data_IF_681270272677
#
_entry.id   IF_681270272677
#
_cell.length_a   1.000
_cell.length_b   1.000
_cell.length_c   1.000
_cell.angle_alpha   90.00
_cell.angle_beta   90.00
_cell.angle_gamma   90.00
#
_symmetry.space_group_name_H-M   'P 1'
#
loop_
_entity.id
_entity.type
_entity.pdbx_description
1 polymer ?
#
# COMPACT_ATOMS: atom_id res chain seq x y z
N UNK A 1 -0.51 19.57 -22.08
CA UNK A 1 -1.57 20.54 -22.02
C UNK A 1 -2.60 20.83 -21.18
N UNK A 2 -3.06 19.82 -20.59
CA UNK A 2 -3.92 19.57 -19.36
C UNK A 2 -3.16 20.38 -17.92
N UNK A 3 -1.48 20.02 -17.91
CA UNK A 3 -0.87 20.51 -16.56
C UNK A 3 -0.92 22.37 -16.54
N UNK A 4 -0.60 23.01 -18.28
CA UNK A 4 -1.08 24.61 -17.51
C UNK A 4 -2.14 24.67 -17.56
N UNK A 5 -3.27 24.14 -17.96
CA UNK A 5 -4.64 24.67 -17.65
C UNK A 5 -5.19 24.61 -16.36
N UNK A 6 -4.58 23.30 -15.67
CA UNK A 6 -4.54 22.85 -14.08
C UNK A 6 -3.72 24.29 -13.41
N UNK A 7 -2.83 24.56 -13.87
CA UNK A 7 -2.08 25.97 -12.69
C UNK A 7 -2.49 27.15 -13.21
N UNK A 8 -3.23 27.12 -14.67
CA UNK A 8 -4.18 28.64 -14.55
C UNK A 8 -5.30 28.88 -13.95
N UNK A 9 -6.04 27.32 -13.44
CA UNK A 9 -7.01 27.23 -13.11
C UNK A 9 -6.72 27.21 -11.52
N UNK A 10 -5.78 27.01 -10.99
CA UNK A 10 -5.42 27.25 -9.40
C UNK A 10 -4.95 28.41 -9.51
N UNK A 11 -4.10 29.14 -10.35
CA UNK A 11 -3.75 29.98 -10.15
C UNK A 11 -4.71 31.97 -9.81
N UNK A 12 -6.14 31.27 -10.64
CA UNK A 12 -7.16 31.96 -10.72
C UNK A 12 -8.59 31.80 -9.22
N UNK A 13 -7.90 30.00 -8.74
CA UNK A 13 -8.72 30.19 -7.33
C UNK A 13 -7.53 30.87 -6.30
N UNK A 14 -6.42 30.99 -6.29
CA UNK A 14 -5.30 31.60 -5.14
C UNK A 14 -5.84 33.33 -5.51
N UNK A 15 -6.00 33.58 -6.28
CA UNK A 15 -6.02 34.78 -6.85
C UNK A 15 -7.53 35.45 -5.87
N UNK A 16 -8.49 34.38 -6.37
CA UNK A 16 -9.79 34.89 -5.93
C UNK A 16 -10.47 34.51 -4.69
N UNK A 17 -10.10 33.56 -3.96
CA UNK A 17 -9.79 32.80 -2.77
C UNK A 17 -9.12 32.98 -1.60
N UNK A 18 -7.89 33.16 -2.13
CA UNK A 18 -6.63 33.37 -0.93
C UNK A 18 -6.30 32.09 -0.75
N UNK A 19 -6.68 30.86 -1.59
CA UNK A 19 -6.65 29.40 -1.35
C UNK A 19 -5.32 29.06 -1.50
N UNK A 20 -4.48 28.41 -0.88
CA UNK A 20 -3.70 27.39 -1.69
C UNK A 20 -3.73 25.71 -1.86
N UNK A 21 -3.62 24.97 -2.47
CA UNK A 21 -4.03 23.63 -2.96
C UNK A 21 -3.04 23.13 -3.59
N UNK A 22 -2.85 21.91 -3.51
CA UNK A 22 -1.81 21.68 -5.04
C UNK A 22 -2.98 20.83 -5.76
N UNK A 23 -2.18 20.86 -6.75
CA UNK A 23 -3.14 20.20 -8.18
C UNK A 23 -2.76 18.43 -7.63
N UNK A 24 -3.68 17.04 -7.60
CA UNK A 24 -3.56 16.11 -7.38
C UNK A 24 -3.64 15.55 -8.63
N UNK A 25 -2.79 14.72 -8.91
CA UNK A 25 -2.78 13.81 -10.17
C UNK A 25 -2.62 12.24 -10.21
N UNK A 26 -4.08 11.67 -10.38
CA UNK A 26 -4.24 10.56 -10.13
C UNK A 26 -3.80 9.61 -11.50
N UNK A 27 -3.13 8.42 -11.11
CA UNK A 27 -2.41 7.69 -12.58
C UNK A 27 -2.91 5.95 -12.01
N UNK A 28 -2.50 5.27 -13.37
CA UNK A 28 -3.00 4.13 -12.69
C UNK A 28 -1.64 3.55 -12.76
N UNK A 29 -0.52 3.80 -13.32
CA UNK A 29 0.54 2.73 -12.75
C UNK A 29 2.05 3.61 -12.03
N UNK A 30 2.93 2.92 -11.59
CA UNK A 30 4.03 3.39 -10.62
C UNK A 30 4.96 3.97 -12.09
N UNK A 31 4.87 3.53 -12.76
CA UNK A 31 5.87 4.04 -14.20
C UNK A 31 5.05 5.82 -14.73
N UNK A 32 4.01 5.65 -14.73
CA UNK A 32 3.34 6.82 -15.33
C UNK A 32 3.59 8.03 -14.31
N UNK A 33 3.58 7.50 -12.96
CA UNK A 33 3.68 8.29 -11.88
C UNK A 33 5.19 8.92 -11.77
N UNK A 34 6.36 7.95 -12.06
CA UNK A 34 7.48 8.67 -12.81
C UNK A 34 7.69 9.24 -13.48
N UNK A 35 7.40 9.20 -14.56
CA UNK A 35 7.22 9.71 -15.92
C UNK A 35 6.80 11.26 -15.50
N UNK A 36 5.65 11.47 -15.00
CA UNK A 36 4.88 12.65 -14.83
C UNK A 36 5.81 13.35 -14.03
N UNK A 37 6.29 13.04 -12.68
CA UNK A 37 7.89 13.84 -11.68
C UNK A 37 8.71 13.99 -12.08
N UNK A 38 9.42 12.99 -13.05
CA UNK A 38 10.49 13.30 -13.53
C UNK A 38 10.69 13.56 -14.46
N UNK A 39 9.92 13.91 -15.50
CA UNK A 39 9.82 14.28 -16.80
C UNK A 39 9.08 15.68 -16.83
N UNK A 40 7.54 15.20 -17.13
CA UNK A 40 6.91 16.14 -17.43
C UNK A 40 6.87 17.24 -16.85
N UNK A 41 6.49 17.42 -15.43
CA UNK A 41 6.71 18.25 -14.32
C UNK A 41 7.69 19.25 -14.63
N UNK A 42 9.26 18.10 -14.56
CA UNK A 42 10.22 19.44 -14.21
C UNK A 42 10.55 20.09 -16.00
N UNK A 43 10.26 19.35 -16.72
CA UNK A 43 10.19 20.20 -18.37
C UNK A 43 9.25 21.61 -18.30
N UNK A 44 7.74 21.04 -17.70
CA UNK A 44 7.17 22.54 -17.60
C UNK A 44 7.56 23.49 -17.03
N UNK A 45 8.04 22.56 -15.87
CA UNK A 45 8.91 24.23 -15.10
C UNK A 45 9.65 24.75 -15.76
N UNK A 46 10.58 24.31 -16.09
CA UNK A 46 11.84 24.70 -17.08
C UNK A 46 10.99 25.94 -18.04
N UNK A 47 9.75 25.85 -18.64
CA UNK A 47 9.56 26.08 -19.87
C UNK A 47 9.11 27.70 -18.96
N UNK A 48 8.18 27.21 -18.10
CA UNK A 48 7.64 28.54 -17.63
C UNK A 48 8.27 29.60 -16.66
N UNK A 49 9.69 28.91 -16.46
CA UNK A 49 10.39 29.91 -15.43
C UNK A 49 11.35 30.55 -16.55
N UNK A 50 11.62 29.64 -18.14
CA UNK A 50 12.61 30.36 -18.88
C UNK A 50 11.52 31.83 -19.60
N UNK A 51 10.31 31.27 -19.61
CA UNK A 51 9.09 32.23 -20.29
C UNK A 51 8.66 33.29 -18.84
N UNK A 52 9.40 33.42 -17.98
CA UNK A 52 9.05 34.80 -16.81
C UNK A 52 7.48 34.02 -16.69
N UNK A 53 6.88 33.22 -16.65
CA UNK A 53 5.16 32.76 -16.49
C UNK A 53 5.57 32.58 -14.90
N UNK A 54 6.32 32.01 -14.26
CA UNK A 54 6.35 31.72 -13.10
C UNK A 54 8.04 32.23 -12.34
N UNK A 55 7.97 32.27 -10.93
CA UNK A 55 9.29 33.03 -10.58
C UNK A 55 10.07 31.93 -10.09
N UNK A 56 9.31 30.75 -9.77
CA UNK A 56 10.11 29.80 -8.79
C UNK A 56 9.94 28.30 -9.94
N UNK A 57 10.84 27.76 -9.72
CA UNK A 57 10.35 26.23 -10.68
C UNK A 57 9.31 25.67 -9.37
N UNK A 58 8.38 24.54 -10.09
CA UNK A 58 7.29 23.96 -9.83
C UNK A 58 7.98 23.02 -8.84
N UNK A 59 7.57 22.58 -7.70
CA UNK A 59 7.46 21.94 -6.84
C UNK A 59 6.43 20.62 -6.98
N UNK A 60 6.63 19.31 -7.11
CA UNK A 60 6.09 18.47 -6.58
C UNK A 60 6.51 17.09 -5.51
N UNK A 61 5.22 16.34 -5.18
CA UNK A 61 5.70 15.20 -4.23
C UNK A 61 5.02 14.10 -4.85
N UNK A 62 5.40 12.93 -5.18
CA UNK A 62 5.63 11.44 -5.18
C UNK A 62 5.03 10.70 -3.93
N UNK A 63 3.47 10.26 -4.16
CA UNK A 63 2.67 9.70 -3.04
C UNK A 63 2.26 8.31 -3.72
N UNK A 64 3.31 7.29 -2.72
CA UNK A 64 2.56 5.63 -2.90
C UNK A 64 2.31 5.13 -1.62
N UNK A 65 1.89 3.91 -2.02
CA UNK A 65 1.36 3.17 -1.10
C UNK A 65 2.75 2.88 0.23
N UNK A 66 2.71 2.36 1.44
CA UNK A 66 3.59 2.32 2.05
C UNK A 66 4.20 0.97 2.13
N UNK A 67 3.36 0.28 1.25
CA UNK A 67 4.52 -1.30 0.65
C UNK A 67 5.47 -0.96 0.17
N UNK A 68 5.65 0.29 -0.86
CA UNK A 68 6.68 0.75 -1.75
C UNK A 68 8.20 1.44 -0.74
N UNK A 69 7.45 0.99 0.76
CA UNK A 69 9.01 2.12 1.80
C UNK A 69 9.43 1.02 2.33
N UNK A 70 10.79 1.41 2.18
CA UNK A 70 11.28 0.40 3.12
C UNK A 70 11.31 0.96 4.59
N UNK A 71 11.13 -0.26 5.02
CA UNK A 71 11.17 -0.19 6.55
C UNK A 71 12.45 -1.14 7.68
N UNK A 72 13.01 0.58 8.54
CA UNK A 72 14.25 -0.45 9.22
C UNK A 72 14.28 -1.34 10.00
N UNK A 73 13.10 -1.55 10.95
CA UNK A 73 13.00 -2.65 11.42
C UNK A 73 13.14 -3.86 10.86
N UNK A 74 11.42 -3.97 9.64
CA UNK A 74 11.80 -5.35 8.93
C UNK A 74 12.91 -5.77 8.28
N UNK A 75 13.84 -4.88 8.27
CA UNK A 75 15.36 -4.94 7.33
C UNK A 75 16.22 -5.60 8.01
N UNK A 76 16.31 -5.21 9.52
CA UNK A 76 17.08 -6.17 10.56
C UNK A 76 17.03 -7.16 10.91
N UNK A 77 15.45 -7.44 10.88
CA UNK A 77 14.88 -8.96 10.88
C UNK A 77 15.21 -9.81 9.89
N UNK A 78 15.84 -9.17 8.73
CA UNK A 78 15.33 -9.84 7.87
C UNK A 78 17.08 -10.17 7.42
N UNK A 79 18.06 -9.63 8.23
CA UNK A 79 19.21 -9.22 8.01
C UNK A 79 19.93 -10.06 7.97
N UNK A 80 20.02 -11.03 8.77
CA UNK A 80 20.98 -12.42 8.99
C UNK A 80 20.48 -13.25 7.88
N UNK A 81 19.59 -13.02 6.70
CA UNK A 81 19.44 -13.77 5.64
C UNK A 81 19.93 -13.16 4.50
N UNK A 82 19.99 -12.38 4.60
CA UNK A 82 20.67 -11.13 3.38
C UNK A 82 22.20 -11.31 3.72
N UNK A 83 22.79 -11.22 4.89
CA UNK A 83 24.41 -11.53 5.02
C UNK A 83 25.34 -12.97 4.25
N UNK A 84 24.23 -14.20 4.01
CA UNK A 84 24.01 -15.49 3.95
C UNK A 84 24.55 -15.34 2.15
N UNK A 85 24.01 -14.03 1.41
CA UNK A 85 24.16 -14.14 0.12
C UNK A 85 24.67 -12.20 -0.09
N UNK A 86 25.54 -12.21 0.12
CA UNK A 86 26.14 -10.84 -0.03
C UNK A 86 26.10 -10.13 -1.29
N UNK A 87 26.35 -10.58 -2.57
CA UNK A 87 26.36 -10.26 -4.13
C UNK A 87 24.62 -10.12 -4.70
N UNK A 88 24.29 -11.00 -3.81
CA UNK A 88 22.59 -11.12 -4.49
C UNK A 88 21.74 -9.73 -4.18
N UNK A 89 22.33 -9.21 -2.74
CA UNK A 89 21.54 -8.26 -2.02
C UNK A 89 22.02 -6.59 -1.57
N UNK A 90 23.51 -6.58 -2.84
CA UNK A 90 24.85 -5.30 -2.09
C UNK A 90 23.80 -4.12 -2.84
N UNK A 91 23.27 -4.45 -4.01
CA UNK A 91 22.25 -3.50 -4.24
C UNK A 91 21.64 -2.68 -3.08
N UNK A 92 20.75 -3.28 -2.81
CA UNK A 92 19.60 -3.02 -1.83
C UNK A 92 20.39 -2.40 -0.47
N UNK A 93 21.37 -3.01 -0.01
CA UNK A 93 22.34 -2.67 1.16
C UNK A 93 22.93 -1.03 0.64
N UNK A 94 23.31 -1.09 -0.53
CA UNK A 94 24.29 0.34 -1.13
C UNK A 94 23.02 1.31 -0.81
N UNK A 95 22.22 1.08 -1.38
CA UNK A 95 20.73 2.25 -1.15
C UNK A 95 20.29 2.03 -0.13
N UNK A 96 19.88 1.26 0.91
CA UNK A 96 19.72 1.87 2.35
C UNK A 96 20.67 2.80 2.70
N UNK A 97 21.99 2.19 2.75
CA UNK A 97 23.12 3.32 3.14
C UNK A 97 23.09 4.50 2.60
N UNK A 98 22.56 4.75 1.43
CA UNK A 98 22.48 5.95 0.35
C UNK A 98 21.54 6.60 1.45
N UNK A 99 20.28 5.93 1.87
CA UNK A 99 18.83 6.64 2.39
C UNK A 99 19.22 6.70 3.68
N UNK A 100 20.14 5.86 4.34
CA UNK A 100 20.16 6.32 6.19
C UNK A 100 21.07 7.74 5.73
N UNK A 101 21.75 8.18 5.11
CA UNK A 101 22.41 9.37 5.31
C UNK A 101 22.10 10.75 4.34
N UNK A 102 21.53 10.03 3.29
CA UNK A 102 20.24 11.42 2.87
C UNK A 102 19.24 11.64 3.48
N UNK A 103 18.71 11.15 4.78
CA UNK A 103 17.84 11.53 5.40
C UNK A 103 16.35 11.67 4.79
N UNK A 104 16.12 10.53 3.78
CA UNK A 104 14.96 9.97 3.06
C UNK A 104 14.80 9.05 3.10
N UNK A 105 13.13 8.80 2.73
CA UNK A 105 12.85 7.39 2.63
C UNK A 105 13.24 7.00 1.57
N UNK A 106 13.23 5.88 1.63
CA UNK A 106 13.94 4.57 0.60
C UNK A 106 12.81 4.04 -0.31
N UNK A 107 12.17 4.10 -1.63
CA UNK A 107 11.32 3.78 -2.16
C UNK A 107 12.07 2.61 -2.87
N UNK A 108 11.41 1.27 -2.51
CA UNK A 108 11.60 -0.04 -3.10
C UNK A 108 11.82 -0.37 -4.33
N UNK A 109 10.97 0.51 -5.56
CA UNK A 109 10.83 0.20 -6.54
C UNK A 109 11.63 0.91 -7.51
N UNK A 110 13.20 1.49 -6.75
CA UNK A 110 13.86 2.07 -7.47
C UNK A 110 15.45 0.87 -7.57
N UNK A 111 14.69 -0.52 -6.70
CA UNK A 111 15.82 -1.45 -6.55
C UNK A 111 14.86 -2.66 -7.12
N UNK A 112 15.71 -3.67 -8.03
CA UNK A 112 15.03 -4.64 -9.01
C UNK A 112 15.54 -5.45 -7.79
N UNK A 113 14.55 -6.24 -7.21
CA UNK A 113 14.40 -7.23 -6.12
C UNK A 113 12.67 -7.87 -6.65
N UNK A 114 13.21 -9.38 -5.61
CA UNK A 114 11.88 -10.16 -5.69
C UNK A 114 10.90 -9.93 -4.84
N UNK A 115 9.34 -9.87 -5.13
CA UNK A 115 8.25 -9.38 -4.47
C UNK A 115 8.83 -10.46 -2.98
N UNK A 116 8.64 -11.41 -2.76
CA UNK A 116 9.24 -11.73 -1.27
C UNK A 116 10.16 -11.38 -0.28
N UNK A 117 11.03 -10.41 -0.77
CA UNK A 117 11.59 -9.91 -0.29
C UNK A 117 11.24 -8.62 -0.19
N UNK A 118 10.62 -7.77 -1.08
CA UNK A 118 10.06 -6.41 -0.87
C UNK A 118 9.41 -6.74 -0.23
N UNK A 119 8.27 -7.65 -0.05
CA UNK A 119 7.10 -7.73 1.25
C UNK A 119 7.86 -8.16 2.81
N UNK A 120 8.62 -9.09 2.73
CA UNK A 120 9.71 -8.79 4.08
C UNK A 120 10.36 -7.15 4.35
N UNK A 121 10.60 -6.60 3.95
CA UNK A 121 11.22 -5.49 4.00
C UNK A 121 10.47 -3.61 3.85
N UNK A 122 9.52 -3.90 3.94
CA UNK A 122 8.66 -3.21 3.02
C UNK A 122 8.14 -2.59 4.12
N UNK A 123 7.38 -1.31 4.45
CA UNK A 123 6.56 -0.67 5.96
C UNK A 123 5.24 -1.16 6.03
N UNK A 124 4.84 -1.70 6.60
CA UNK A 124 3.59 -3.14 7.45
C UNK A 124 3.41 -2.74 8.93
N UNK A 125 2.24 -2.74 9.17
CA UNK A 125 1.80 -2.95 10.74
C UNK A 125 2.93 -1.98 11.90
N UNK A 126 2.89 -0.89 11.02
CA UNK A 126 3.57 0.43 12.13
C UNK A 126 2.71 0.68 13.46
N UNK A 127 2.29 -0.72 14.38
CA UNK A 127 1.60 0.18 15.03
C UNK A 127 2.98 -0.24 16.59
N UNK A 128 2.82 1.03 17.48
CA UNK A 128 4.20 0.88 18.49
C UNK A 128 5.33 0.41 18.11
N UNK A 129 6.04 1.11 17.28
CA UNK A 129 7.27 0.67 16.53
C UNK A 129 8.46 1.48 17.36
N UNK A 130 9.65 0.67 17.92
CA UNK A 130 10.43 0.96 18.72
C UNK A 130 11.43 1.81 17.78
N UNK A 131 11.55 1.90 16.26
CA UNK A 131 12.38 3.19 15.82
C UNK A 131 11.53 3.53 15.07
N UNK A 132 10.36 4.20 15.85
CA UNK A 132 9.62 5.44 15.22
C UNK A 132 9.94 7.04 14.89
N UNK A 133 10.96 7.39 16.15
CA UNK A 133 12.11 8.35 15.68
C UNK A 133 12.48 8.71 14.78
N UNK A 134 13.39 7.34 14.46
CA UNK A 134 14.17 7.05 13.23
C UNK A 134 13.39 6.51 11.58
N UNK A 135 11.97 6.58 12.11
CA UNK A 135 11.38 6.28 10.76
C UNK A 135 11.91 7.19 9.67
N UNK A 136 11.87 6.66 8.73
CA UNK A 136 12.06 7.45 7.53
C UNK A 136 11.12 7.99 6.88
N UNK A 137 10.19 6.70 6.88
CA UNK A 137 9.07 6.99 6.05
C UNK A 137 8.02 7.59 7.19
N UNK A 138 7.78 7.66 8.10
CA UNK A 138 6.63 8.83 9.03
C UNK A 138 7.82 9.88 8.64
N UNK A 139 8.96 10.20 8.72
CA UNK A 139 9.29 11.69 8.51
C UNK A 139 8.74 12.20 7.21
N UNK A 140 9.23 11.00 6.09
CA UNK A 140 8.85 11.48 5.31
C UNK A 140 7.04 12.03 4.65
N UNK A 141 6.34 11.01 5.53
CA UNK A 141 4.88 11.24 5.63
C UNK A 141 4.51 12.98 6.27
N UNK A 142 5.10 13.01 7.13
CA UNK A 142 5.16 14.17 8.32
C UNK A 142 5.25 15.26 7.11
N UNK A 143 6.42 15.40 6.41
CA UNK A 143 6.96 16.19 5.81
C UNK A 143 6.30 17.00 4.64
N UNK A 144 5.66 15.81 3.89
CA UNK A 144 4.52 15.31 2.66
C UNK A 144 3.15 15.95 3.03
N UNK A 145 2.46 15.87 4.52
CA UNK A 145 1.51 16.66 4.84
C UNK A 145 1.73 17.89 5.16
N UNK A 146 2.72 18.03 5.57
CA UNK A 146 3.04 20.09 6.09
C UNK A 146 3.66 20.73 4.98
N UNK A 147 3.95 20.48 3.91
CA UNK A 147 4.91 20.59 3.31
C UNK A 147 3.95 21.16 1.63
N UNK A 148 4.22 22.69 1.38
CA UNK A 148 3.49 23.02 0.18
C UNK A 148 4.52 22.86 -1.18
N UNK A 149 3.25 22.32 -2.32
CA UNK A 149 3.85 21.29 -3.10
C UNK A 149 2.57 22.16 -4.30
N UNK A 150 3.22 22.33 -5.38
CA UNK A 150 2.46 22.91 -6.88
C UNK A 150 1.23 21.45 -7.26
N UNK A 151 1.76 20.63 -6.92
CA UNK A 151 1.35 18.84 -7.34
C UNK A 151 1.72 17.64 -6.41
N UNK A 152 0.86 16.96 -6.05
CA UNK A 152 1.03 15.92 -5.84
C UNK A 152 0.08 14.34 -6.64
N UNK A 153 1.47 13.50 -7.10
CA UNK A 153 1.21 12.61 -7.78
C UNK A 153 1.08 11.34 -7.10
N UNK A 154 0.38 10.63 -7.59
CA UNK A 154 -0.41 9.04 -6.88
C UNK A 154 -0.96 7.84 -7.90
N UNK A 155 -1.27 7.32 -7.32
CA UNK A 155 -1.98 6.00 -8.11
C UNK A 155 -3.34 6.25 -7.94
N UNK A 156 -4.41 5.55 -8.66
CA UNK A 156 -5.84 5.70 -8.07
C UNK A 156 -6.03 4.78 -6.88
N UNK A 157 -5.44 4.01 -6.41
CA UNK A 157 -5.85 3.21 -5.33
C UNK A 157 -5.25 4.10 -4.08
N UNK A 158 -4.53 4.33 -4.27
CA UNK A 158 -3.93 5.02 -3.33
C UNK A 158 -4.91 6.59 -2.96
N UNK A 159 -5.28 7.24 -3.87
CA UNK A 159 -6.05 8.30 -4.05
C UNK A 159 -7.92 7.75 -3.47
N UNK A 160 -8.05 6.79 -3.99
CA UNK A 160 -9.69 6.26 -3.66
C UNK A 160 -9.70 5.95 -1.93
N UNK A 161 -8.39 5.61 -1.79
CA UNK A 161 -8.00 5.24 -0.77
C UNK A 161 -7.99 6.44 1.00
N UNK A 162 -7.65 7.27 0.06
CA UNK A 162 -7.52 8.54 0.89
C UNK A 162 -8.68 9.58 0.94
N UNK A 163 -9.71 9.52 -0.13
CA UNK A 163 -10.89 9.72 -0.10
C UNK A 163 -11.75 9.02 0.76
N UNK A 164 -11.67 7.66 0.68
CA UNK A 164 -12.44 6.79 1.50
C UNK A 164 -12.22 7.08 2.94
N UNK A 165 -11.06 7.27 3.25
CA UNK A 165 -10.08 7.65 4.81
C UNK A 165 -11.04 8.88 4.93
N UNK A 166 -11.30 9.96 4.24
CA UNK A 166 -11.53 11.11 4.74
C UNK A 166 -12.99 11.11 4.78
N UNK A 167 -13.87 10.57 4.06
CA UNK A 167 -15.82 9.87 4.26
C UNK A 167 -15.56 9.63 5.56
N UNK A 168 -14.51 8.10 5.76
CA UNK A 168 -14.72 7.63 7.26
C UNK A 168 -14.30 8.73 8.31
N UNK A 169 -14.17 9.65 8.35
CA UNK A 169 -13.60 10.83 9.32
C UNK A 169 -12.31 10.45 9.77
N UNK A 170 -11.20 10.03 9.39
CA UNK A 170 -9.81 9.32 9.43
C UNK A 170 -8.91 10.07 9.06
N UNK A 171 -8.10 10.29 9.14
CA UNK A 171 -6.76 11.06 8.53
C UNK A 171 -6.31 10.84 6.95
N UNK A 172 -6.59 11.56 6.10
CA UNK A 172 -6.81 11.52 4.80
C UNK A 172 -4.80 11.09 4.22
N UNK A 173 -4.74 10.30 3.60
CA UNK A 173 -3.06 9.87 3.25
C UNK A 173 -2.47 11.16 2.09
N UNK A 174 -3.29 12.37 1.51
CA UNK A 174 -3.26 13.04 0.43
C UNK A 174 -3.61 14.38 0.80
N UNK A 175 -2.62 15.37 1.16
CA UNK A 175 -3.28 16.77 1.15
C UNK A 175 -4.49 17.24 0.11
N UNK A 176 -5.24 17.89 0.72
CA UNK A 176 -6.36 18.67 0.03
C UNK A 176 -5.98 19.56 -1.34
N UNK A 177 -7.01 18.88 -1.90
CA UNK A 177 -6.56 19.40 -3.36
C UNK A 177 -7.93 19.58 -4.08
N UNK A 178 -8.10 21.28 -4.66
CA UNK A 178 -9.30 21.80 -4.56
C UNK A 178 -9.61 21.27 -6.26
N UNK A 179 -8.00 20.98 -7.27
CA UNK A 179 -8.50 20.08 -8.30
C UNK A 179 -7.82 18.88 -8.59
N UNK A 180 -8.62 18.04 -9.05
CA UNK A 180 -8.38 16.99 -9.29
C UNK A 180 -8.16 16.26 -10.72
N UNK A 181 -7.11 15.66 -11.56
CA UNK A 181 -6.28 15.50 -12.40
C UNK A 181 -6.60 14.05 -12.67
N UNK A 182 -7.38 12.88 -13.34
CA UNK A 182 -7.29 11.73 -13.19
C UNK A 182 -6.92 11.26 -14.16
N UNK A 183 -5.76 10.60 -14.47
CA UNK A 183 -5.06 10.36 -16.03
C UNK A 183 -5.39 8.65 -16.17
N UNK A 184 -5.72 8.29 -17.45
CA UNK A 184 -5.98 6.85 -17.70
C UNK A 184 -7.24 6.85 -16.62
N UNK A 185 -8.17 7.24 -16.83
CA UNK A 185 -9.79 7.26 -15.98
C UNK A 185 -10.39 6.47 -16.57
N UNK A 186 -10.54 5.47 -17.16
CA UNK A 186 -10.80 3.74 -17.75
C UNK A 186 -10.50 3.10 -16.74
N UNK A 187 -9.20 3.02 -15.85
CA UNK A 187 -8.62 2.16 -15.22
C UNK A 187 -9.50 2.55 -13.68
N UNK A 188 -9.67 3.54 -13.55
CA UNK A 188 -10.53 3.73 -12.11
C UNK A 188 -11.71 3.03 -11.34
N UNK A 189 -12.07 2.34 -11.93
CA UNK A 189 -13.22 1.26 -12.07
C UNK A 189 -12.81 0.12 -11.06
N UNK A 190 -11.95 -0.60 -11.87
CA UNK A 190 -11.18 -1.67 -11.13
C UNK A 190 -9.99 -1.27 -9.96
N UNK A 191 -9.42 0.32 -10.16
CA UNK A 191 -8.72 0.89 -8.32
C UNK A 191 -10.22 0.97 -7.60
N UNK A 192 -11.27 1.06 -8.00
CA UNK A 192 -12.30 1.65 -6.92
C UNK A 192 -12.34 -0.02 -6.33
N UNK A 193 -12.94 -0.87 -7.29
CA UNK A 193 -13.27 -2.31 -6.66
C UNK A 193 -12.07 -2.40 -5.36
N UNK A 194 -10.69 -2.14 -6.03
CA UNK A 194 -9.64 -2.87 -5.00
C UNK A 194 -9.40 -1.67 -3.58
N UNK A 195 -9.50 -0.41 -3.90
CA UNK A 195 -9.78 0.75 -2.96
C UNK A 195 -10.63 0.24 -1.42
N UNK A 196 -11.92 0.10 -2.25
CA UNK A 196 -13.35 -0.33 -1.37
C UNK A 196 -13.21 -1.59 -1.08
N UNK A 197 -13.28 -2.63 -1.83
CA UNK A 197 -13.68 -4.03 -1.70
C UNK A 197 -12.67 -4.34 -0.73
N UNK A 198 -13.27 -5.83 0.33
CA UNK A 198 -12.78 -6.26 0.86
C UNK A 198 -12.11 -7.46 0.13
N UNK A 199 -10.94 -7.74 0.19
CA UNK A 199 -10.27 -8.79 -0.31
C UNK A 199 -9.39 -10.23 0.79
N UNK A 200 -9.86 -11.21 0.11
CA UNK A 200 -9.63 -12.38 0.66
C UNK A 200 -8.97 -13.28 0.08
N UNK A 201 -7.28 -13.77 0.46
CA UNK A 201 -6.61 -14.53 -0.55
C UNK A 201 -6.23 -15.78 -0.05
N UNK A 202 -6.55 -17.38 -0.75
CA UNK A 202 -6.37 -18.12 -0.27
C UNK A 202 -4.81 -18.30 0.45
N UNK A 203 -4.03 -17.46 0.00
CA UNK A 203 -2.48 -17.34 0.73
C UNK A 203 -2.24 -16.99 1.69
N UNK A 204 -3.40 -15.56 2.41
CA UNK A 204 -3.22 -15.11 3.28
C UNK A 204 -4.10 -16.05 4.22
N UNK A 205 -4.97 -16.54 4.13
CA UNK A 205 -5.43 -17.56 4.96
C UNK A 205 -4.44 -18.85 5.71
N UNK A 206 -3.70 -19.13 4.17
CA UNK A 206 -2.72 -20.25 4.62
C UNK A 206 -1.52 -19.82 5.68
N UNK A 207 -0.98 -18.58 5.48
CA UNK A 207 -0.59 -17.71 6.10
C UNK A 207 -0.93 -17.21 7.33
N UNK A 208 -2.03 -17.34 7.40
CA UNK A 208 -2.69 -17.18 8.87
C UNK A 208 -2.60 -18.29 9.79
N UNK A 209 -2.93 -19.40 9.27
CA UNK A 209 -3.18 -21.00 9.43
C UNK A 209 -2.06 -21.40 10.20
N UNK A 210 -0.26 -21.03 9.38
CA UNK A 210 0.60 -20.97 9.61
C UNK A 210 1.36 -20.32 10.65
N UNK A 211 1.13 -19.28 10.63
CA UNK A 211 1.22 -18.54 11.91
C UNK A 211 0.69 -18.80 12.90
N UNK A 212 -0.47 -19.08 13.26
CA UNK A 212 -1.29 -18.99 14.43
C UNK A 212 -0.70 -21.05 15.03
N UNK A 213 -0.57 -21.62 14.20
CA UNK A 213 -0.18 -23.05 14.09
C UNK A 213 1.29 -23.09 14.94
N UNK A 214 2.29 -21.96 14.62
CA UNK A 214 3.34 -21.89 15.18
C UNK A 214 3.29 -20.65 16.47
N UNK A 215 2.24 -21.02 17.20
CA UNK A 215 2.20 -19.40 18.67
C UNK A 215 2.35 -20.44 19.13
N UNK A 216 2.82 -20.02 20.88
CA UNK A 216 3.00 -20.71 22.06
C UNK A 216 1.41 -20.62 22.61
N UNK A 217 1.11 -21.62 22.86
CA UNK A 217 -0.32 -21.79 24.27
C UNK A 217 -0.35 -22.42 24.74
N UNK A 218 -1.44 -22.21 25.58
CA UNK A 218 -1.97 -23.11 26.42
C UNK A 218 -2.28 -24.68 26.22
N UNK A 219 -1.31 -26.17 26.43
CA UNK A 219 -1.84 -26.94 25.76
C UNK A 219 -3.32 -27.88 25.96
N UNK A 220 -3.99 -27.34 26.61
CA UNK A 220 -5.47 -27.35 26.83
C UNK A 220 -6.19 -26.77 25.49
N UNK A 221 -5.51 -25.80 24.86
CA UNK A 221 -6.05 -25.16 23.97
C UNK A 221 -5.59 -25.27 22.81
N UNK A 222 -4.31 -26.32 22.12
CA UNK A 222 -3.96 -26.87 21.21
C UNK A 222 -4.83 -27.82 20.37
N UNK A 223 -5.26 -28.06 20.40
CA UNK A 223 -6.32 -29.21 20.21
C UNK A 223 -7.29 -28.41 19.64
N UNK A 224 -8.15 -27.15 20.51
CA UNK A 224 -9.17 -26.71 19.74
C UNK A 224 -8.01 -25.57 18.35
N UNK A 225 -7.47 -25.18 19.02
CA UNK A 225 -6.97 -24.21 17.98
C UNK A 225 -6.61 -25.37 16.81
N UNK A 226 -5.69 -26.79 16.51
CA UNK A 226 -5.54 -27.56 15.08
C UNK A 226 -6.87 -27.49 14.71
N UNK A 227 -8.56 -28.13 15.39
CA UNK A 227 -9.55 -28.20 14.62
C UNK A 227 -10.20 -26.78 14.20
N UNK A 228 -10.17 -25.99 14.92
CA UNK A 228 -10.44 -24.50 14.20
C UNK A 228 -9.95 -24.16 12.70
N UNK A 229 -8.11 -24.67 12.91
CA UNK A 229 -7.25 -24.18 11.89
C UNK A 229 -7.51 -25.19 10.79
N UNK A 230 -8.06 -26.39 10.97
CA UNK A 230 -8.21 -26.85 9.75
C UNK A 230 -9.52 -27.12 9.31
N UNK A 231 -10.44 -26.84 10.06
CA UNK A 231 -11.68 -25.98 9.68
C UNK A 231 -11.96 -24.79 8.57
N UNK A 232 -10.91 -24.07 8.99
CA UNK A 232 -10.39 -22.67 8.16
C UNK A 232 -10.44 -22.93 6.88
N UNK A 233 -8.93 -23.97 6.86
CA UNK A 233 -8.25 -24.53 5.81
C UNK A 233 -9.44 -25.06 4.49
N UNK A 234 -10.35 -26.26 5.65
CA UNK A 234 -11.15 -26.81 4.50
C UNK A 234 -12.35 -26.00 3.90
N UNK A 235 -12.60 -24.95 4.68
CA UNK A 235 -13.28 -23.55 3.93
C UNK A 235 -12.96 -23.12 3.10
N UNK A 236 -11.41 -22.56 3.29
CA UNK A 236 -10.90 -21.49 2.57
C UNK A 236 -11.02 -22.67 1.17
N UNK A 237 -10.66 -24.03 0.59
CA UNK A 237 -10.17 -24.62 -0.11
C UNK A 237 -11.29 -24.90 -1.05
N UNK A 238 -12.86 -24.63 -0.27
CA UNK A 238 -14.43 -25.42 -0.59
C UNK A 238 -14.30 -23.84 -1.21
N UNK A 239 -14.39 -22.79 -1.31
CA UNK A 239 -14.61 -21.59 -1.15
C UNK A 239 -13.97 -21.11 -2.68
N UNK A 240 -12.38 -20.87 -2.88
CA UNK A 240 -11.34 -20.89 -3.51
C UNK A 240 -11.73 -21.99 -4.65
N UNK A 241 -11.96 -23.13 -4.27
CA UNK A 241 -12.50 -24.57 -5.83
C UNK A 241 -13.43 -23.77 -6.35
N UNK A 242 -15.02 -23.05 -5.45
CA UNK A 242 -16.20 -22.74 -6.15
C UNK A 242 -15.56 -21.74 -6.76
N UNK A 243 -14.79 -20.96 -6.90
CA UNK A 243 -14.43 -19.05 -7.23
C UNK A 243 -13.69 -19.59 -8.60
N UNK A 244 -12.61 -20.70 -8.46
CA UNK A 244 -12.22 -21.22 -9.70
C UNK A 244 -12.97 -21.73 -10.85
N UNK A 245 -14.00 -22.45 -10.02
CA UNK A 245 -14.91 -22.93 -11.22
C UNK A 245 -15.88 -22.56 -11.91
N UNK A 246 -16.68 -21.40 -11.14
CA UNK A 246 -17.43 -20.21 -11.73
C UNK A 246 -16.29 -19.08 -13.17
N UNK A 247 -15.24 -18.96 -12.32
CA UNK A 247 -14.30 -18.16 -13.13
C UNK A 247 -14.00 -18.79 -14.22
N UNK A 248 -13.98 -20.07 -14.54
CA UNK A 248 -13.40 -20.80 -15.86
C UNK A 248 -11.58 -21.18 -15.59
N UNK A 249 -11.42 -20.89 -13.88
CA UNK A 249 -10.25 -20.66 -14.02
C UNK A 249 -9.14 -22.09 -14.33
N UNK A 250 -8.29 -21.84 -15.30
CA UNK A 250 -7.30 -23.11 -15.52
C UNK A 250 -5.52 -22.63 -14.39
N UNK A 251 -5.53 -23.74 -13.89
CA UNK A 251 -3.79 -23.45 -13.19
C UNK A 251 -2.98 -22.64 -14.17
N UNK A 252 -3.17 -22.65 -15.30
CA UNK A 252 -2.20 -21.77 -15.95
C UNK A 252 -2.89 -20.10 -16.63
N UNK A 253 -3.52 -19.82 -16.35
CA UNK A 253 -4.34 -19.00 -16.06
C UNK A 253 -4.08 -17.82 -14.73
N UNK A 254 -2.74 -17.19 -15.55
CA UNK A 254 -2.21 -16.15 -14.58
C UNK A 254 -2.61 -14.66 -14.74
N UNK A 255 -3.11 -13.91 -14.29
CA UNK A 255 -3.32 -12.63 -14.14
C UNK A 255 -4.95 -12.04 -14.99
N UNK A 256 -5.73 -12.98 -14.81
CA UNK A 256 -7.01 -12.18 -15.75
C UNK A 256 -7.70 -12.04 -14.27
N UNK A 257 -8.74 -10.70 -14.13
CA UNK A 257 -9.67 -10.71 -13.13
C UNK A 257 -11.12 -11.26 -14.04
N UNK A 258 -11.52 -11.83 -13.14
CA UNK A 258 -13.07 -12.13 -13.36
C UNK A 258 -14.12 -11.87 -12.82
N UNK A 259 -15.46 -11.08 -13.34
CA UNK A 259 -16.46 -11.31 -11.79
C UNK A 259 -17.11 -12.27 -11.91
N UNK A 260 -17.52 -13.05 -10.65
CA UNK A 260 -17.95 -14.13 -10.06
C UNK A 260 -19.43 -13.67 -9.62
N UNK A 261 -20.56 -14.07 -9.45
CA UNK A 261 -21.78 -13.74 -8.55
C UNK A 261 -21.26 -14.86 -7.39
N UNK A 262 -21.34 -14.81 -6.23
CA UNK A 262 -21.49 -15.26 -4.91
C UNK A 262 -22.95 -16.42 -4.91
N UNK A 263 -23.22 -17.66 -4.51
CA UNK A 263 -24.01 -18.16 -4.30
C UNK A 263 -24.47 -18.58 -2.61
N UNK A 264 -25.68 -18.13 -2.25
CA UNK A 264 -25.45 -19.03 -0.48
C UNK A 264 -24.20 -19.46 -0.36
N UNK A 265 -24.05 -20.74 -1.27
CA UNK A 265 -22.77 -21.76 0.22
C UNK A 265 -21.61 -21.14 -0.25
N UNK A 266 -21.47 -20.05 -1.27
CA UNK A 266 -20.38 -19.35 -1.09
C UNK A 266 -20.13 -18.56 0.29
N UNK A 267 -21.57 -17.54 0.24
CA UNK A 267 -21.89 -16.64 1.69
C UNK A 267 -21.59 -17.81 2.64
N UNK A 268 -22.36 -18.52 2.95
CA UNK A 268 -22.22 -19.64 3.99
C UNK A 268 -20.52 -19.83 4.42
N UNK A 269 -20.03 -20.03 3.46
CA UNK A 269 -18.28 -20.21 3.82
C UNK A 269 -17.01 -19.08 4.38
N UNK A 270 -18.09 -17.81 3.40
CA UNK A 270 -17.22 -16.96 3.89
C UNK A 270 -17.54 -16.62 5.23
N UNK A 271 -18.52 -16.54 5.70
CA UNK A 271 -19.05 -16.23 6.99
C UNK A 271 -18.67 -17.41 8.32
N UNK A 272 -18.45 -18.69 7.71
CA UNK A 272 -17.95 -19.74 8.59
C UNK A 272 -16.18 -19.37 8.61
N UNK A 273 -15.53 -18.97 7.77
CA UNK A 273 -14.20 -18.02 7.68
C UNK A 273 -13.90 -17.11 8.62
N UNK A 274 -15.14 -15.83 8.58
CA UNK A 274 -14.89 -14.73 9.78
C UNK A 274 -14.88 -15.22 11.03
N UNK A 275 -15.97 -16.32 11.41
CA UNK A 275 -16.32 -16.60 12.32
C UNK A 275 -14.78 -17.62 13.50
N UNK A 276 -14.20 -18.28 12.36
CA UNK A 276 -13.48 -19.23 13.09
C UNK A 276 -12.29 -18.14 13.13
N UNK A 277 -11.63 -17.30 12.33
CA UNK A 277 -10.86 -16.19 12.89
C UNK A 277 -11.56 -15.54 13.92
N UNK A 278 -12.11 -14.68 14.12
CA UNK A 278 -12.72 -14.03 15.16
C UNK A 278 -12.59 -14.81 16.53
N UNK A 279 -12.87 -16.29 16.49
CA UNK A 279 -13.06 -17.43 17.67
C UNK A 279 -11.30 -17.15 18.12
N UNK A 280 -10.82 -17.56 16.88
CA UNK A 280 -9.14 -17.86 17.47
C UNK A 280 -8.60 -16.44 17.86
N UNK A 281 -8.96 -15.12 17.22
CA UNK A 281 -8.97 -14.28 18.14
C UNK A 281 -8.95 -13.61 19.49
N UNK A 282 -10.04 -14.13 19.63
CA UNK A 282 -10.83 -14.33 20.85
C UNK A 282 -9.97 -14.71 21.97
N UNK A 283 -9.80 -15.93 21.67
CA UNK A 283 -9.27 -17.17 22.30
C UNK A 283 -7.53 -16.49 22.96
N UNK A 284 -7.07 -15.79 21.57
CA UNK A 284 -5.72 -14.88 21.88
C UNK A 284 -6.01 -14.34 22.76
N UNK A 285 -6.41 -13.20 22.83
CA UNK A 285 -7.12 -12.11 23.65
C UNK A 285 -7.26 -12.68 25.02
N UNK A 286 -7.76 -13.73 25.65
CA UNK A 286 -7.79 -14.21 27.14
C UNK A 286 -6.91 -15.19 27.20
N UNK A 287 -5.20 -15.45 26.40
CA UNK A 287 -4.10 -16.11 26.98
C UNK A 287 -3.20 -15.12 27.61
N UNK A 288 -2.83 -15.65 28.64
CA UNK A 288 -1.81 -14.44 29.36
C UNK A 288 -0.69 -14.13 28.39
N UNK A 289 -0.33 -12.98 29.09
CA UNK A 289 0.98 -12.57 28.20
C UNK A 289 2.00 -12.79 27.98
N UNK A 290 2.56 -13.79 28.89
CA UNK A 290 4.16 -14.52 28.09
C UNK A 290 3.78 -15.62 27.03
N UNK A 291 2.14 -15.85 27.06
CA UNK A 291 1.99 -16.68 26.16
C UNK A 291 1.44 -16.19 24.40
N UNK A 292 2.03 -14.58 24.14
CA UNK A 292 1.39 -13.78 23.12
C UNK A 292 2.43 -13.53 22.82
N UNK A 293 3.59 -13.47 22.70
CA UNK A 293 4.69 -13.34 21.83
C UNK A 293 5.24 -14.59 21.08
#
# INVERSE_FOLDING_TARGET
AYLVAALVARDYKKRKYNVFSPITISTSSIELQKMIVEKEIPRLSKILVESNAIAKPLTVTLRKGKEHYFCKRRFYDFYDKIKLYPEKYSRLVEAFDACRFADRAFDLDTVKMRESVKSSICVQGCSRCRYEDECFYRRMTERNRFGQFDFQVTNHQLFLTSARMRYEEQHPLLIDSDLVIIDEAHKLHDAALDATGDQLAENEIKRYVSAVGHLNSNPKKIELYKAILTGLLYNSEKLFGSAKQKAGYDDTDSGRSQMIELNPEDITLIEALIADIRHIERMRKEEPRHLKN
#
